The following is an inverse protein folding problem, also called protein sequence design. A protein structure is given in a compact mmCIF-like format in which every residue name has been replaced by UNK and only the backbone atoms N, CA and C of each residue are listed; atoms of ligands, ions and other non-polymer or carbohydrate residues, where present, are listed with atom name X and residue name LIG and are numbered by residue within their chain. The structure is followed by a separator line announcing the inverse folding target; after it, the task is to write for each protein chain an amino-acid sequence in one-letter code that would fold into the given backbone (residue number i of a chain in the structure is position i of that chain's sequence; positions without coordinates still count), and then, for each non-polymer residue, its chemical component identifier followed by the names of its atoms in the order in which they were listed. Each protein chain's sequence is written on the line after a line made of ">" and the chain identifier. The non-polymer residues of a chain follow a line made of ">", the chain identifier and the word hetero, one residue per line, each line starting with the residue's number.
data_IF_841731911380
#
_entry.id   IF_841731911380
#
_cell.length_a   1.000
_cell.length_b   1.000
_cell.length_c   1.000
_cell.angle_alpha   90.00
_cell.angle_beta   90.00
_cell.angle_gamma   90.00
#
_symmetry.space_group_name_H-M   'P 1'
#
loop_
_entity.id
_entity.type
_entity.pdbx_description
1 polymer ?
#
# COMPACT_ATOMS: atom_id res chain seq x y z
N UNK A 1 -50.68 -6.48 4.07
CA UNK A 1 -49.76 -6.93 5.37
C UNK A 1 -48.58 -6.54 5.18
N UNK A 2 -47.64 -7.21 3.52
CA UNK A 2 -46.43 -6.97 2.45
C UNK A 2 -45.79 -5.49 2.38
N UNK A 3 -46.98 -4.74 2.29
CA UNK A 3 -45.85 -3.25 2.10
C UNK A 3 -45.34 -2.45 3.90
N UNK A 4 -45.91 -2.90 4.53
CA UNK A 4 -45.88 -2.78 5.87
C UNK A 4 -44.82 -3.33 6.13
N UNK A 5 -44.31 -4.51 5.86
CA UNK A 5 -42.93 -5.95 6.31
C UNK A 5 -42.33 -4.99 5.18
N UNK A 6 -42.34 -4.80 4.00
CA UNK A 6 -41.12 -3.52 3.34
C UNK A 6 -40.66 -2.86 4.12
N UNK A 7 -41.70 -1.80 4.35
CA UNK A 7 -40.93 -0.52 5.05
C UNK A 7 -40.49 -0.90 6.41
N UNK A 8 -40.63 -1.93 6.91
CA UNK A 8 -40.04 -2.25 8.33
C UNK A 8 -38.89 -2.51 7.45
N UNK A 9 -38.89 -3.69 6.78
CA UNK A 9 -37.25 -4.07 6.33
C UNK A 9 -36.57 -2.73 6.06
N UNK A 10 -36.73 -2.01 5.27
CA UNK A 10 -36.20 -0.97 4.53
C UNK A 10 -35.58 -0.22 5.25
N UNK A 11 -36.13 0.12 6.89
CA UNK A 11 -35.94 1.42 7.93
C UNK A 11 -34.97 0.49 8.78
N UNK A 12 -34.75 -1.13 8.62
CA UNK A 12 -33.68 -1.77 9.26
C UNK A 12 -32.24 -1.57 8.48
N UNK A 13 -33.04 -1.99 7.13
CA UNK A 13 -31.69 -2.26 6.35
C UNK A 13 -30.56 -1.02 6.42
N UNK A 14 -31.65 0.67 6.89
CA UNK A 14 -30.83 1.67 6.80
C UNK A 14 -30.35 1.13 7.90
N UNK A 15 -30.27 1.61 9.14
CA UNK A 15 -29.86 1.26 10.11
C UNK A 15 -28.61 0.54 10.54
N UNK A 16 -28.69 -1.21 9.53
CA UNK A 16 -28.18 -1.79 9.76
C UNK A 16 -26.66 -1.11 8.60
N UNK A 17 -27.18 -0.90 7.72
CA UNK A 17 -26.39 0.00 7.23
C UNK A 17 -25.18 0.97 7.43
N UNK A 18 -25.86 1.98 8.98
CA UNK A 18 -25.30 2.46 9.24
C UNK A 18 -24.31 2.59 10.55
N UNK A 19 -24.49 1.52 11.51
CA UNK A 19 -23.73 0.59 12.19
C UNK A 19 -22.70 -0.33 11.94
N UNK A 20 -22.90 -1.05 10.76
CA UNK A 20 -21.93 -2.01 10.48
C UNK A 20 -20.41 -0.96 10.09
N UNK A 21 -20.29 -0.02 9.35
CA UNK A 21 -18.92 0.45 9.06
C UNK A 21 -18.12 0.97 10.77
N UNK A 22 -18.90 1.11 11.59
CA UNK A 22 -18.35 0.95 12.94
C UNK A 22 -18.10 -0.46 13.42
N UNK A 23 -19.48 -1.35 13.45
CA UNK A 23 -18.43 -2.37 13.31
C UNK A 23 -16.81 -3.13 13.19
N UNK A 24 -17.07 -3.11 11.52
CA UNK A 24 -16.16 -3.21 10.87
C UNK A 24 -14.60 -2.57 11.29
N UNK A 25 -14.87 -1.12 11.55
CA UNK A 25 -13.95 -0.37 12.04
C UNK A 25 -13.23 -0.86 13.63
N UNK A 26 -14.12 -0.95 14.35
CA UNK A 26 -13.89 -2.02 16.22
C UNK A 26 -13.18 -3.32 16.18
N UNK A 27 -13.82 -4.08 14.63
CA UNK A 27 -13.40 -5.43 14.96
C UNK A 27 -11.93 -5.21 14.47
N UNK A 28 -11.38 -4.33 13.20
CA UNK A 28 -10.26 -4.77 12.72
C UNK A 28 -8.97 -3.24 13.13
N UNK A 29 -9.97 -2.70 13.96
CA UNK A 29 -8.92 -1.81 14.89
C UNK A 29 -8.39 -2.53 16.09
N UNK A 30 -9.37 -3.23 16.61
CA UNK A 30 -9.19 -4.18 18.10
C UNK A 30 -7.87 -4.91 17.56
N UNK A 31 -7.40 -5.87 16.60
CA UNK A 31 -6.82 -6.80 16.09
C UNK A 31 -5.42 -5.90 15.60
N UNK A 32 -5.68 -4.48 14.74
CA UNK A 32 -4.13 -3.84 14.57
C UNK A 32 -3.72 -3.58 16.24
N UNK A 33 -4.58 -3.04 17.08
CA UNK A 33 -4.27 -3.22 18.72
C UNK A 33 -3.43 -3.95 18.85
N UNK A 34 -4.16 -5.27 18.75
CA UNK A 34 -3.08 -6.37 19.06
C UNK A 34 -1.64 -6.57 18.91
N UNK A 35 -1.69 -6.25 17.54
CA UNK A 35 -0.38 -6.42 16.80
C UNK A 35 0.28 -4.83 17.59
N UNK A 36 0.02 -3.60 17.59
CA UNK A 36 1.32 -2.87 18.43
C UNK A 36 1.04 -3.08 19.49
N UNK A 37 0.28 -3.85 20.83
CA UNK A 37 0.56 -4.36 22.01
C UNK A 37 1.77 -5.41 21.60
N UNK A 38 1.66 -6.44 21.18
CA UNK A 38 2.91 -7.27 20.89
C UNK A 38 4.14 -6.48 20.39
N UNK A 39 3.97 -5.51 20.10
CA UNK A 39 5.47 -4.43 19.29
C UNK A 39 6.40 -4.54 21.00
N UNK A 40 5.77 -4.36 22.35
CA UNK A 40 6.19 -4.13 23.38
C UNK A 40 7.39 -5.40 24.26
N UNK A 41 7.30 -6.26 23.40
CA UNK A 41 8.67 -7.42 23.44
C UNK A 41 9.10 -7.47 22.26
N UNK A 42 9.39 -6.84 21.45
CA UNK A 42 10.55 -6.67 20.70
C UNK A 42 12.03 -6.36 21.40
N UNK A 43 13.06 -7.21 20.75
CA UNK A 43 14.49 -7.15 21.26
C UNK A 43 15.31 -6.81 20.17
N UNK A 44 16.72 -6.72 20.35
CA UNK A 44 17.43 -6.41 19.32
C UNK A 44 17.58 -8.28 18.85
N UNK A 45 17.16 -8.42 17.42
CA UNK A 45 18.14 -9.42 16.88
C UNK A 45 18.52 -9.63 15.62
N UNK A 46 19.40 -10.29 15.47
CA UNK A 46 20.41 -10.31 13.99
C UNK A 46 21.18 -9.25 13.31
N UNK A 47 20.88 -8.66 12.87
CA UNK A 47 21.36 -7.30 12.12
C UNK A 47 21.09 -6.07 13.13
N UNK A 48 20.39 -5.76 13.87
CA UNK A 48 19.59 -5.30 14.84
C UNK A 48 21.06 -4.84 15.59
N UNK A 49 22.27 -6.04 16.17
CA UNK A 49 23.11 -5.65 16.99
C UNK A 49 24.13 -5.18 15.86
N UNK A 50 24.39 -5.48 15.07
CA UNK A 50 25.42 -4.76 14.25
C UNK A 50 24.97 -3.30 13.62
N UNK A 51 24.25 -3.08 13.36
CA UNK A 51 23.57 -1.62 13.61
C UNK A 51 24.50 -0.89 14.54
N UNK A 52 23.37 -1.41 15.92
CA UNK A 52 23.98 -0.80 16.87
C UNK A 52 25.55 -1.18 17.37
N UNK A 53 26.33 -1.74 17.45
CA UNK A 53 27.92 -1.47 17.50
C UNK A 53 27.98 -0.79 16.54
N UNK A 54 27.85 -0.47 15.60
CA UNK A 54 28.62 -0.03 14.35
C UNK A 54 28.08 1.91 14.64
N UNK A 55 27.02 2.10 15.36
CA UNK A 55 26.56 3.43 15.29
C UNK A 55 27.41 3.39 16.98
N UNK A 56 27.64 2.85 17.73
CA UNK A 56 28.11 3.45 19.10
C UNK A 56 29.67 3.24 18.58
N UNK A 57 30.33 2.62 17.47
CA UNK A 57 32.06 2.70 17.17
C UNK A 57 32.08 3.98 16.64
N UNK A 58 30.96 4.26 15.46
CA UNK A 58 31.11 5.26 14.48
C UNK A 58 30.57 6.19 14.42
N UNK A 59 29.49 6.24 15.32
CA UNK A 59 28.58 7.06 15.23
C UNK A 59 27.41 6.94 13.97
N UNK A 60 26.36 7.73 14.29
CA UNK A 60 25.39 7.53 13.43
C UNK A 60 25.84 7.86 11.79
N UNK A 61 26.20 9.05 11.49
CA UNK A 61 26.99 9.55 9.95
C UNK A 61 27.99 9.12 10.05
N UNK A 62 28.92 8.48 10.81
CA UNK A 62 29.88 7.36 10.39
C UNK A 62 29.71 5.99 10.30
N UNK A 63 28.50 5.44 10.51
CA UNK A 63 27.92 4.25 10.60
C UNK A 63 27.47 4.41 9.34
N UNK A 64 26.17 5.26 8.50
CA UNK A 64 25.86 5.47 7.33
C UNK A 64 27.06 5.06 6.38
N UNK A 65 28.18 6.03 6.53
CA UNK A 65 29.77 5.94 5.28
C UNK A 65 30.03 4.74 5.60
N UNK A 66 30.42 4.18 6.54
CA UNK A 66 31.06 2.40 6.77
C UNK A 66 30.02 1.60 6.08
N UNK A 67 28.97 1.21 6.23
CA UNK A 67 27.53 0.76 5.68
C UNK A 67 27.67 1.08 4.41
N UNK A 68 27.75 2.12 3.56
CA UNK A 68 27.42 2.59 2.16
C UNK A 68 28.66 2.07 1.36
N UNK A 69 30.13 2.26 2.03
CA UNK A 69 31.11 1.70 1.69
C UNK A 69 31.56 0.64 1.38
N UNK A 70 31.45 -0.27 2.69
CA UNK A 70 31.42 -1.83 3.00
C UNK A 70 30.15 -2.94 2.36
N UNK A 71 29.35 -2.87 2.74
CA UNK A 71 28.36 -3.73 2.80
C UNK A 71 27.08 -3.43 1.94
N UNK A 72 26.26 -2.15 1.85
CA UNK A 72 24.73 -1.49 1.43
C UNK A 72 24.19 -0.27 1.46
N UNK A 73 23.81 -0.12 0.24
CA UNK A 73 23.56 1.17 0.43
C UNK A 73 22.16 2.10 0.76
N UNK A 74 21.74 1.43 1.66
CA UNK A 74 20.64 1.76 2.29
C UNK A 74 20.44 2.71 3.23
N UNK A 75 21.29 3.87 3.18
CA UNK A 75 21.63 5.05 4.00
C UNK A 75 20.38 5.35 4.52
N UNK A 76 19.25 5.34 4.58
CA UNK A 76 17.94 6.24 5.25
C UNK A 76 17.43 4.99 6.04
N UNK A 77 17.65 3.56 5.56
CA UNK A 77 17.75 2.35 6.48
C UNK A 77 18.40 2.53 7.53
N UNK A 78 19.48 2.76 7.77
CA UNK A 78 20.80 2.75 8.38
C UNK A 78 20.47 4.19 9.53
N UNK A 79 20.31 4.98 8.97
CA UNK A 79 19.93 6.31 9.82
C UNK A 79 19.02 6.00 10.50
N UNK A 80 17.83 5.46 10.06
CA UNK A 80 16.48 5.35 11.74
C UNK A 80 17.27 4.11 12.49
N UNK A 81 17.79 2.76 12.00
CA UNK A 81 18.50 1.83 12.73
C UNK A 81 19.39 1.79 14.25
N UNK A 82 20.28 3.24 13.42
CA UNK A 82 21.58 3.67 14.30
C UNK A 82 20.65 4.21 15.37
N UNK A 83 19.71 5.56 15.04
CA UNK A 83 18.48 6.43 15.73
C UNK A 83 18.26 5.20 16.89
N UNK A 84 16.83 4.43 16.30
CA UNK A 84 16.67 3.49 17.32
C UNK A 84 16.66 2.84 17.98
N UNK A 85 18.20 2.16 17.50
CA UNK A 85 19.17 1.27 18.10
C UNK A 85 19.71 2.11 19.59
N UNK A 86 20.77 3.34 19.32
CA UNK A 86 21.00 4.18 20.30
C UNK A 86 19.90 4.48 21.22
N UNK A 87 18.58 4.84 20.62
CA UNK A 87 18.03 5.40 22.06
C UNK A 87 17.81 3.80 22.74
N UNK A 88 17.46 3.00 22.09
CA UNK A 88 16.70 1.35 23.05
C UNK A 88 15.49 1.56 23.00
N UNK A 89 15.28 2.64 21.48
CA UNK A 89 13.71 2.62 21.54
C UNK A 89 13.04 1.42 21.04
N UNK A 90 13.61 0.03 20.32
CA UNK A 90 12.51 -0.76 20.04
C UNK A 90 11.63 -1.55 20.13
N UNK A 91 11.18 -1.50 21.09
CA UNK A 91 10.18 -1.94 21.69
C UNK A 91 8.58 -1.15 20.97
N UNK A 92 8.95 0.29 21.04
CA UNK A 92 8.34 1.21 20.44
C UNK A 92 7.91 1.72 18.88
N UNK A 93 8.98 0.90 18.73
CA UNK A 93 8.90 1.02 16.70
C UNK A 93 7.28 0.18 16.24
N UNK A 94 7.51 -1.07 16.28
CA UNK A 94 5.75 -1.17 15.55
C UNK A 94 4.61 -0.90 16.31
N UNK A 95 4.53 -0.32 17.30
CA UNK A 95 3.22 0.63 17.54
C UNK A 95 3.05 1.82 16.84
N UNK A 96 4.34 2.76 16.78
CA UNK A 96 4.51 3.91 16.14
C UNK A 96 4.27 3.76 14.73
N UNK A 97 5.12 2.84 14.28
CA UNK A 97 4.76 2.53 12.60
C UNK A 97 3.45 2.06 11.84
N UNK A 98 2.71 1.13 13.30
CA UNK A 98 1.49 0.85 13.03
C UNK A 98 0.40 2.37 12.63
N UNK A 99 0.73 3.02 13.79
CA UNK A 99 0.26 4.46 14.11
C UNK A 99 0.35 5.33 12.62
N UNK A 100 1.29 5.80 12.77
CA UNK A 100 1.76 6.14 11.37
C UNK A 100 1.38 6.05 9.90
N UNK A 101 1.52 4.11 9.79
CA UNK A 101 1.07 4.05 8.60
C UNK A 101 -0.61 4.30 8.37
N UNK A 102 -1.57 3.66 9.99
CA UNK A 102 -2.81 4.17 9.76
C UNK A 102 -3.03 5.74 9.42
N UNK A 103 -2.60 6.69 9.76
CA UNK A 103 -2.61 8.12 9.69
C UNK A 103 -2.47 8.03 8.17
N UNK A 104 -1.14 7.94 7.55
CA UNK A 104 -1.10 8.56 6.49
C UNK A 104 -2.07 7.44 5.46
N UNK A 105 -2.51 6.36 5.55
CA UNK A 105 -3.04 5.61 4.52
C UNK A 105 -5.02 6.25 4.94
N UNK A 106 -5.40 6.80 5.96
CA UNK A 106 -6.22 7.44 6.33
C UNK A 106 -6.29 8.93 5.45
N UNK A 107 -5.42 9.74 5.47
CA UNK A 107 -5.12 10.59 4.97
C UNK A 107 -5.61 10.97 3.44
N UNK A 108 -4.55 9.49 2.70
CA UNK A 108 -4.94 9.62 1.43
C UNK A 108 -6.25 8.99 1.04
N UNK A 109 -6.66 7.99 1.79
CA UNK A 109 -7.99 7.76 1.43
C UNK A 109 -9.32 8.80 1.18
N UNK A 110 -9.11 9.69 2.65
CA UNK A 110 -9.61 10.78 2.53
C UNK A 110 -9.57 11.84 1.30
N UNK A 111 -8.30 12.06 0.77
CA UNK A 111 -7.83 12.87 -0.20
C UNK A 111 -8.81 12.42 -1.49
N UNK A 112 -9.11 11.01 -1.73
CA UNK A 112 -9.40 10.28 -2.50
C UNK A 112 -11.05 10.40 -2.63
N UNK A 113 -11.35 10.22 -1.43
CA UNK A 113 -12.97 10.31 -1.06
C UNK A 113 -13.23 11.30 -1.67
N UNK A 114 -12.62 12.50 -0.84
CA UNK A 114 -13.18 13.77 -1.09
C UNK A 114 -13.22 14.28 -2.81
N UNK A 115 -12.05 13.53 -3.49
CA UNK A 115 -12.43 13.71 -4.99
C UNK A 115 -13.55 12.98 -5.53
N UNK A 116 -14.16 12.14 -5.07
CA UNK A 116 -15.25 11.30 -5.91
C UNK A 116 -16.28 11.75 -5.02
N UNK A 117 -16.56 12.90 -4.15
CA UNK A 117 -17.74 13.42 -3.38
C UNK A 117 -18.01 12.08 -2.15
N UNK A 118 -17.25 11.37 -1.62
CA UNK A 118 -17.91 10.22 -0.81
C UNK A 118 -18.99 11.15 0.29
N UNK A 119 -20.28 10.66 0.78
CA UNK A 119 -20.44 10.62 1.98
C UNK A 119 -20.16 9.96 2.86
N UNK A 120 -19.72 10.93 4.06
CA UNK A 120 -19.26 10.28 5.57
C UNK A 120 -17.95 9.87 5.25
N UNK A 121 -17.40 10.87 4.74
CA UNK A 121 -16.05 11.07 3.80
C UNK A 121 -15.13 10.16 4.89
N UNK A 122 -14.99 10.49 6.16
CA UNK A 122 -13.97 11.06 7.66
C UNK A 122 -14.21 8.59 8.01
N UNK A 123 -15.70 8.57 8.18
CA UNK A 123 -16.08 7.36 8.46
C UNK A 123 -15.41 6.40 7.45
N UNK A 124 -15.42 6.28 5.93
CA UNK A 124 -15.18 5.86 4.59
C UNK A 124 -13.96 5.75 5.00
N UNK A 125 -12.93 6.46 4.83
CA UNK A 125 -11.99 6.97 4.49
C UNK A 125 -10.83 5.55 6.40
N UNK A 126 -11.74 6.00 7.32
CA UNK A 126 -11.32 5.09 8.81
C UNK A 126 -11.37 3.64 8.29
N UNK A 127 -12.51 3.26 7.63
CA UNK A 127 -13.19 1.86 7.43
C UNK A 127 -11.69 1.22 6.50
N UNK A 128 -11.74 1.80 4.80
CA UNK A 128 -10.67 1.82 3.85
C UNK A 128 -9.48 1.31 4.48
N UNK A 129 -8.93 2.76 5.40
CA UNK A 129 -7.84 2.65 5.94
C UNK A 129 -7.21 1.77 6.81
N UNK A 130 -7.93 0.87 8.01
CA UNK A 130 -7.70 -0.33 8.38
C UNK A 130 -7.92 -0.73 7.89
N UNK A 131 -8.72 -1.41 6.75
CA UNK A 131 -8.99 -2.74 6.11
C UNK A 131 -7.56 -2.70 5.12
N UNK A 132 -7.24 -1.72 4.48
CA UNK A 132 -5.87 -1.84 3.57
C UNK A 132 -4.99 -2.36 5.12
N UNK A 133 -4.78 -1.13 5.86
CA UNK A 133 -3.20 -2.05 6.84
C UNK A 133 -3.65 -3.50 7.26
N UNK A 134 -4.51 -3.75 7.45
CA UNK A 134 -4.88 -5.14 8.11
C UNK A 134 -4.79 -5.91 7.15
N UNK A 135 -5.39 -6.27 6.13
CA UNK A 135 -5.14 -6.79 4.88
C UNK A 135 -3.67 -7.38 4.51
N UNK A 136 -2.78 -5.73 4.57
CA UNK A 136 -1.41 -6.38 4.15
C UNK A 136 -0.44 -6.71 5.23
N UNK A 137 -0.77 -6.46 6.46
CA UNK A 137 -0.38 -7.00 7.42
C UNK A 137 -0.40 -8.64 8.00
N UNK A 138 -2.22 -9.00 7.42
CA UNK A 138 -2.59 -10.58 7.69
C UNK A 138 -1.78 -11.08 6.18
N UNK A 139 -1.95 -10.93 5.25
CA UNK A 139 -1.19 -11.26 4.12
C UNK A 139 0.82 -11.57 4.00
N UNK A 140 0.79 -11.24 4.96
CA UNK A 140 2.50 -10.90 5.44
C UNK A 140 3.08 -12.39 5.48
N UNK A 141 4.24 -13.26 4.54
CA UNK A 141 4.24 -14.47 4.53
C UNK A 141 5.23 -14.64 6.02
N UNK A 142 5.69 -13.15 6.91
CA UNK A 142 6.65 -13.69 7.93
C UNK A 142 6.03 -11.89 8.59
N UNK A 143 5.32 -12.18 9.35
CA UNK A 143 4.77 -10.84 10.65
C UNK A 143 5.80 -10.69 11.04
N UNK A 144 6.82 -11.54 11.97
CA UNK A 144 7.57 -11.19 12.63
C UNK A 144 8.70 -10.13 11.51
N UNK A 145 9.27 -10.67 10.86
CA UNK A 145 10.29 -9.96 9.98
C UNK A 145 10.15 -9.00 9.47
N UNK A 146 8.67 -8.49 9.19
CA UNK A 146 8.22 -6.90 8.71
C UNK A 146 7.65 -6.16 9.52
N UNK A 147 7.17 -6.55 11.33
CA UNK A 147 6.62 -5.91 11.70
C UNK A 147 7.54 -5.66 13.44
N UNK A 148 7.61 -6.57 13.74
CA UNK A 148 8.46 -6.80 14.91
C UNK A 148 10.25 -7.02 14.78
N UNK A 149 10.64 -7.19 13.95
CA UNK A 149 12.09 -7.37 13.84
C UNK A 149 12.52 -6.18 13.11
N UNK A 150 13.26 -5.13 13.94
CA UNK A 150 13.67 -3.92 13.78
C UNK A 150 14.33 -3.48 12.54
N UNK A 151 15.45 -4.02 12.26
CA UNK A 151 15.83 -4.06 11.07
C UNK A 151 15.07 -4.25 9.64
N UNK A 152 14.19 -5.43 10.02
CA UNK A 152 12.83 -5.23 8.73
C UNK A 152 11.94 -4.55 8.81
N UNK A 153 11.84 -4.24 9.61
CA UNK A 153 10.29 -3.17 9.99
C UNK A 153 10.62 -1.84 9.23
N UNK A 154 12.49 -1.45 9.46
CA UNK A 154 12.73 0.12 9.53
C UNK A 154 13.14 -0.45 7.70
N UNK A 155 13.65 -1.15 7.46
CA UNK A 155 13.78 -1.63 5.87
C UNK A 155 12.50 -1.63 4.47
N UNK A 156 11.54 -2.68 5.16
CA UNK A 156 10.46 -2.68 4.27
C UNK A 156 9.54 -1.87 4.49
N UNK A 157 8.57 -2.05 5.63
CA UNK A 157 7.73 -1.53 6.27
C UNK A 157 7.68 0.23 6.66
N UNK A 158 8.78 0.50 6.85
CA UNK A 158 8.91 2.43 7.05
C UNK A 158 8.65 2.82 5.52
N UNK A 159 9.27 2.68 4.28
CA UNK A 159 9.42 3.11 3.29
C UNK A 159 7.93 3.02 2.67
N UNK A 160 7.11 1.85 2.97
CA UNK A 160 5.88 1.75 2.64
C UNK A 160 4.53 3.09 3.26
N UNK A 161 5.27 3.02 4.64
CA UNK A 161 4.28 4.41 5.38
C UNK A 161 4.52 6.12 4.70
N UNK A 162 6.13 6.19 4.12
CA UNK A 162 6.38 7.05 4.06
C UNK A 162 5.74 7.46 2.66
N UNK A 163 5.93 6.21 1.77
CA UNK A 163 5.30 6.25 0.39
C UNK A 163 4.08 7.22 0.48
N UNK A 164 3.21 6.23 1.22
CA UNK A 164 1.89 6.65 1.93
C UNK A 164 1.40 7.74 1.99
N UNK A 165 2.14 8.31 2.79
CA UNK A 165 2.44 9.77 3.32
C UNK A 165 2.50 10.97 2.18
N UNK A 166 3.54 10.27 1.62
CA UNK A 166 4.05 11.32 -0.13
C UNK A 166 3.03 11.04 -1.30
N UNK A 167 1.81 9.76 -1.36
CA UNK A 167 1.03 9.84 -1.87
C UNK A 167 -0.32 10.83 -1.59
N UNK A 168 -0.40 11.11 0.11
CA UNK A 168 -1.14 12.00 0.38
C UNK A 168 -0.55 13.81 -0.11
N UNK A 169 0.13 13.28 -0.10
CA UNK A 169 1.06 15.00 -0.06
C UNK A 169 0.70 15.21 -1.83
N UNK A 170 1.28 14.72 -2.45
CA UNK A 170 0.60 14.34 -4.01
C UNK A 170 -0.63 15.11 -4.42
N UNK A 171 -1.91 13.82 -3.77
CA UNK A 171 -3.23 13.95 -4.41
C UNK A 171 -3.55 15.41 -3.60
N UNK A 172 -3.43 15.58 -1.90
CA UNK A 172 -3.66 16.80 -1.80
C UNK A 172 -3.15 18.22 -2.66
N UNK A 173 -1.97 18.18 -3.41
CA UNK A 173 -1.62 19.27 -4.06
C UNK A 173 -2.35 19.52 -5.27
N UNK A 174 -2.34 17.74 -6.21
CA UNK A 174 -3.47 18.04 -7.21
C UNK A 174 -5.00 18.71 -7.07
N UNK A 175 -5.35 18.72 -5.77
CA UNK A 175 -6.95 19.02 -5.48
C UNK A 175 -7.01 20.25 -4.95
N UNK A 176 -6.22 20.90 -4.16
CA UNK A 176 -6.24 21.97 -3.36
C UNK A 176 -5.88 22.68 -3.80
N UNK A 177 -4.81 22.99 -5.30
CA UNK A 177 -4.60 24.26 -5.81
C UNK A 177 -5.36 25.04 -6.64
N UNK A 178 -5.80 26.00 -6.45
CA UNK A 178 -6.78 26.98 -7.34
C UNK A 178 -6.16 27.77 -8.76
N UNK A 179 -4.71 27.94 -7.88
CA UNK A 179 -3.33 28.04 -9.11
C UNK A 179 -3.50 27.12 -10.35
N UNK A 180 -2.87 27.27 -11.43
CA UNK A 180 -2.33 26.64 -12.10
C UNK A 180 -0.76 26.40 -11.56
N UNK A 181 -0.37 26.89 -10.92
CA UNK A 181 0.57 26.80 -10.41
C UNK A 181 0.91 26.27 -9.54
N UNK A 182 1.85 24.55 -9.18
CA UNK A 182 2.36 24.00 -7.89
C UNK A 182 3.13 24.64 -7.30
N UNK A 183 2.64 24.75 -5.84
CA UNK A 183 3.62 25.81 -5.03
C UNK A 183 5.08 24.80 -5.02
N UNK A 184 6.02 25.63 -4.89
CA UNK A 184 7.69 25.13 -4.66
C UNK A 184 7.50 24.29 -3.28
N UNK A 185 7.11 24.26 -2.39
CA UNK A 185 6.96 23.90 -1.23
C UNK A 185 6.55 22.12 -1.29
N UNK A 186 5.05 21.71 -2.18
CA UNK A 186 5.22 20.30 -2.20
C UNK A 186 6.16 19.49 -3.40
N UNK A 187 6.55 20.44 -4.75
CA UNK A 187 7.69 19.91 -5.23
C UNK A 187 8.92 19.57 -4.28
N UNK A 188 9.46 21.03 -3.37
CA UNK A 188 10.80 19.99 -2.69
C UNK A 188 10.13 18.60 -1.46
N UNK A 189 8.90 18.97 -1.05
CA UNK A 189 8.82 17.83 0.06
C UNK A 189 8.65 16.72 -0.96
N UNK A 190 8.01 16.70 -1.72
CA UNK A 190 8.23 15.09 -2.92
C UNK A 190 9.45 15.20 -3.38
N UNK A 191 9.78 15.98 -3.72
CA UNK A 191 11.36 15.40 -4.36
C UNK A 191 12.09 15.06 -2.77
N UNK A 192 12.66 15.59 -1.76
CA UNK A 192 12.89 14.77 -0.43
C UNK A 192 12.46 13.77 0.07
N UNK A 193 11.10 13.42 0.15
CA UNK A 193 10.18 12.34 0.53
C UNK A 193 10.86 11.16 -0.54
N UNK A 194 11.00 10.96 -1.58
CA UNK A 194 11.13 10.86 -2.48
C UNK A 194 12.74 9.34 -2.37
N UNK A 195 14.21 10.37 -2.17
CA UNK A 195 15.25 10.53 -1.65
C UNK A 195 15.27 9.69 -0.15
N UNK A 196 13.93 10.25 0.57
CA UNK A 196 14.21 9.36 1.85
C UNK A 196 13.74 8.31 1.86
N UNK A 197 12.65 7.45 0.88
CA UNK A 197 12.29 6.31 0.70
C UNK A 197 13.26 5.68 -0.27
N UNK A 198 14.22 6.33 -1.34
CA UNK A 198 14.98 5.44 -1.77
C UNK A 198 16.12 5.05 -1.10
N UNK A 199 16.56 5.44 -0.02
CA UNK A 199 17.40 4.98 1.04
C UNK A 199 17.04 3.79 1.67
N UNK A 200 15.70 3.12 1.45
CA UNK A 200 15.87 2.59 2.67
C UNK A 200 15.70 0.67 1.97
N UNK A 201 15.58 0.36 1.08
CA UNK A 201 15.97 -0.72 -0.03
C UNK A 201 15.61 -0.48 -1.33
N UNK A 202 16.85 -1.38 -2.38
CA UNK A 202 16.38 -1.20 -3.61
C UNK A 202 15.83 -1.44 -4.27
N UNK A 203 14.92 -2.95 -3.69
CA UNK A 203 13.53 -3.11 -3.98
C UNK A 203 12.32 -1.86 -4.21
N UNK A 204 12.20 -1.38 -2.99
CA UNK A 204 11.02 -0.33 -2.69
C UNK A 204 11.68 1.23 -3.79
N UNK A 205 13.10 1.67 -3.70
CA UNK A 205 13.49 2.59 -4.79
C UNK A 205 13.03 2.42 -6.23
N UNK A 206 13.39 1.07 -6.84
CA UNK A 206 12.96 0.61 -8.34
C UNK A 206 11.43 0.51 -8.56
N UNK A 207 10.91 0.08 -7.11
CA UNK A 207 9.27 -0.17 -7.16
C UNK A 207 8.39 1.73 -7.47
N UNK A 208 9.13 2.15 -6.47
CA UNK A 208 8.82 3.80 -6.49
C UNK A 208 8.96 4.57 -7.68
N UNK A 209 10.08 3.96 -8.54
CA UNK A 209 10.46 4.83 -9.76
C UNK A 209 9.48 4.62 -10.59
N UNK A 210 9.39 3.06 -11.17
CA UNK A 210 8.04 2.69 -11.30
C UNK A 210 6.70 2.88 -11.53
N UNK A 211 6.41 3.19 -10.50
CA UNK A 211 4.85 3.10 -10.26
C UNK A 211 4.85 4.96 -10.39
N UNK A 212 5.57 6.06 -9.97
CA UNK A 212 5.84 6.91 -10.25
C UNK A 212 5.93 7.32 -12.00
N UNK A 213 6.19 6.92 -12.40
CA UNK A 213 6.71 6.79 -13.88
C UNK A 213 5.53 6.63 -14.74
N UNK A 214 4.92 5.27 -14.17
CA UNK A 214 3.93 4.44 -14.91
C UNK A 214 2.84 5.68 -14.60
N UNK A 215 2.32 6.22 -13.19
CA UNK A 215 1.64 6.68 -12.94
C UNK A 215 1.86 7.94 -13.67
N UNK A 216 2.53 8.78 -13.99
CA UNK A 216 2.75 9.99 -14.66
C UNK A 216 2.50 10.00 -15.96
N UNK A 217 2.97 8.58 -16.75
CA UNK A 217 2.52 8.22 -17.84
C UNK A 217 0.70 8.37 -18.02
N UNK A 218 0.36 7.82 -17.40
CA UNK A 218 -1.11 7.22 -16.79
C UNK A 218 -1.96 8.93 -16.61
N UNK A 219 -1.14 9.75 -16.10
CA UNK A 219 -1.98 10.93 -15.47
C UNK A 219 -1.87 11.82 -17.33
N UNK A 220 -0.45 11.84 -17.55
CA UNK A 220 -0.66 12.37 -19.15
C UNK A 220 -1.32 12.12 -20.10
N UNK A 221 -1.67 10.60 -20.34
CA UNK A 221 -2.84 9.65 -21.11
C UNK A 221 -4.03 10.44 -21.04
N UNK A 222 -4.35 9.88 -19.81
CA UNK A 222 -5.90 10.09 -19.77
C UNK A 222 -6.48 11.37 -18.50
N UNK A 223 -5.65 11.65 -17.71
CA UNK A 223 -5.96 13.44 -16.72
C UNK A 223 -6.69 14.08 -17.55
N UNK A 224 -7.95 14.86 -16.84
CA UNK A 224 -8.44 15.79 -17.60
C UNK A 224 -7.51 17.23 -17.34
N UNK A 225 -7.56 18.28 -18.71
CA UNK A 225 -6.68 19.31 -18.74
C UNK A 225 -6.64 20.14 -17.10
N UNK A 226 -7.85 20.32 -16.16
CA UNK A 226 -7.63 20.75 -15.21
C UNK A 226 -6.53 20.23 -14.29
N UNK A 227 -6.07 19.56 -14.00
CA UNK A 227 -5.43 18.86 -13.50
C UNK A 227 -4.08 18.11 -13.44
N UNK A 228 -3.94 17.90 -14.80
CA UNK A 228 -3.20 17.29 -15.70
C UNK A 228 -1.65 17.49 -15.61
N UNK A 229 -1.71 18.80 -15.82
CA UNK A 229 -0.13 19.63 -15.67
C UNK A 229 0.39 19.42 -14.54
N UNK A 230 -0.74 19.36 -13.21
CA UNK A 230 0.30 19.45 -12.11
C UNK A 230 0.63 18.17 -11.49
N UNK A 231 -0.82 16.93 -11.95
CA UNK A 231 -0.17 15.84 -11.50
C UNK A 231 1.12 15.21 -12.31
N UNK A 232 1.32 15.63 -13.59
CA UNK A 232 2.41 15.11 -14.57
C UNK A 232 3.60 15.78 -13.81
N UNK A 233 3.63 17.10 -13.16
CA UNK A 233 4.84 17.61 -12.37
C UNK A 233 5.08 17.17 -11.58
N UNK A 234 4.21 16.85 -10.30
CA UNK A 234 4.50 16.15 -9.16
C UNK A 234 4.68 14.73 -9.16
N UNK A 235 4.10 14.13 -9.96
CA UNK A 235 4.67 12.25 -10.31
C UNK A 235 5.97 12.35 -10.98
N UNK A 236 6.31 13.40 -12.19
CA UNK A 236 7.46 13.67 -12.69
C UNK A 236 8.74 13.77 -11.53
N UNK A 237 8.61 15.02 -10.70
CA UNK A 237 9.57 15.22 -9.89
C UNK A 237 9.52 14.32 -8.97
N UNK A 238 8.55 13.34 -8.87
CA UNK A 238 9.00 12.13 -7.87
C UNK A 238 10.00 10.83 -8.37
N UNK A 239 9.70 10.78 -9.35
CA UNK A 239 9.91 9.86 -10.57
C UNK A 239 11.86 10.43 -10.65
N UNK A 240 11.76 11.40 -11.07
CA UNK A 240 13.49 12.07 -10.95
C UNK A 240 13.90 11.49 -9.77
N UNK A 241 13.41 11.77 -8.63
CA UNK A 241 14.20 12.34 -7.36
C UNK A 241 14.18 10.19 -7.20
N UNK A 242 13.59 9.42 -7.28
CA UNK A 242 13.46 8.08 -7.39
C UNK A 242 14.22 7.28 -8.02
N UNK A 243 14.29 8.16 -9.03
CA UNK A 243 15.62 7.65 -10.06
C UNK A 243 16.85 8.06 -9.87
N UNK A 244 16.91 9.67 -8.86
CA UNK A 244 18.66 10.11 -8.55
C UNK A 244 18.91 8.78 -7.19
N UNK A 245 17.73 8.45 -6.78
CA UNK A 245 18.16 7.27 -5.34
C UNK A 245 18.86 5.77 -5.52
N UNK A 246 17.58 5.55 -6.81
CA UNK A 246 18.39 4.39 -7.51
C UNK A 246 19.81 4.53 -8.26
N UNK A 247 20.34 5.80 -8.68
CA UNK A 247 21.71 5.96 -8.91
C UNK A 247 22.62 6.04 -7.91
N UNK A 248 22.39 6.41 -7.00
CA UNK A 248 23.01 6.63 -5.55
C UNK A 248 22.85 5.25 -4.82
N UNK A 249 22.05 4.31 -4.80
CA UNK A 249 22.39 3.18 -4.63
C UNK A 249 23.04 2.59 -5.14
N UNK A 250 23.00 2.27 -6.33
CA UNK A 250 23.81 1.57 -7.54
C UNK A 250 25.02 1.45 -7.50
N UNK A 251 25.43 2.90 -7.14
CA UNK A 251 27.16 3.23 -7.25
C UNK A 251 27.54 3.07 -5.94
N UNK A 252 27.08 2.61 -5.29
CA UNK A 252 27.35 2.21 -3.31
C UNK A 252 28.74 0.99 -3.72
N UNK A 253 29.73 1.34 -3.15
CA UNK A 253 30.81 0.68 -3.74
C UNK A 253 30.62 -0.69 -2.31
N UNK A 254 29.30 -0.81 -1.41
CA UNK A 254 29.47 -2.17 -0.72
C UNK A 254 28.78 -2.94 -1.97
N UNK A 255 28.19 -2.29 -2.58
CA UNK A 255 27.74 -3.67 -3.26
C UNK A 255 28.48 -4.63 -3.95
N UNK A 256 29.59 -4.01 -4.40
CA UNK A 256 30.54 -4.92 -4.71
C UNK A 256 30.90 -6.21 -3.78
N UNK A 257 31.00 -5.88 -2.65
CA UNK A 257 31.26 -6.86 -1.50
C UNK A 257 30.34 -7.47 -1.33
N UNK A 258 29.05 -6.93 -1.60
CA UNK A 258 27.88 -7.75 -0.85
C UNK A 258 27.61 -8.88 -2.24
N UNK A 259 27.88 -8.68 -3.24
CA UNK A 259 27.51 -9.46 -4.73
C UNK A 259 28.70 -10.84 -4.30
N UNK A 260 29.41 -10.65 -4.28
CA UNK A 260 30.90 -11.68 -3.75
C UNK A 260 30.05 -12.98 -2.91
N UNK A 261 28.99 -12.67 -2.19
CA UNK A 261 28.07 -13.53 -1.27
C UNK A 261 27.10 -14.52 -1.83
N UNK A 262 26.76 -14.11 -3.52
CA UNK A 262 25.94 -15.00 -4.35
C UNK A 262 26.31 -14.99 -5.00
N UNK A 263 25.49 -16.45 -5.56
CA UNK A 263 26.03 -17.08 -6.62
C UNK A 263 24.74 -16.54 -7.33
N UNK A 264 25.88 -15.87 -8.67
CA UNK A 264 24.82 -15.05 -9.59
C UNK A 264 24.88 -15.58 -11.10
N UNK A 265 25.32 -16.96 -11.02
CA UNK A 265 25.80 -17.95 -12.24
C UNK A 265 24.68 -18.59 -13.04
N UNK A 266 23.50 -17.68 -12.67
CA UNK A 266 22.07 -17.81 -13.70
C UNK A 266 22.32 -17.13 -14.74
N UNK A 267 21.79 -18.61 -16.10
CA UNK A 267 22.00 -17.81 -17.46
C UNK A 267 20.43 -16.92 -17.14
N UNK A 268 20.76 -16.04 -18.35
CA UNK A 268 19.33 -14.56 -19.09
C UNK A 268 18.13 -15.41 -18.45
N UNK A 269 17.63 -16.72 -19.52
CA UNK A 269 16.98 -17.49 -19.00
C UNK A 269 16.40 -18.06 -17.54
N UNK A 270 17.71 -18.28 -16.81
CA UNK A 270 17.32 -18.51 -15.73
C UNK A 270 16.31 -17.20 -14.73
N UNK A 271 16.76 -16.20 -15.04
CA UNK A 271 16.68 -15.01 -14.40
C UNK A 271 15.26 -14.73 -14.90
N UNK A 272 14.76 -14.75 -16.18
CA UNK A 272 13.61 -14.23 -16.58
C UNK A 272 12.39 -15.90 -16.16
N UNK A 273 12.88 -17.09 -16.25
CA UNK A 273 11.73 -17.76 -15.45
C UNK A 273 11.68 -17.42 -14.31
N UNK A 274 12.71 -17.27 -13.56
CA UNK A 274 12.71 -16.98 -12.20
C UNK A 274 11.70 -15.89 -11.45
N UNK A 275 11.70 -14.75 -12.21
CA UNK A 275 11.07 -13.60 -11.91
C UNK A 275 9.67 -13.94 -12.26
N UNK A 276 9.05 -14.51 -13.50
CA UNK A 276 7.96 -15.26 -13.99
C UNK A 276 7.18 -15.97 -13.01
N UNK A 277 8.21 -17.05 -12.45
CA UNK A 277 7.03 -18.00 -12.01
C UNK A 277 7.05 -16.94 -10.48
N UNK A 278 8.45 -16.22 -9.88
CA UNK A 278 7.36 -15.79 -8.28
C UNK A 278 6.99 -14.93 -9.05
N UNK A 279 6.35 -14.37 -9.89
CA UNK A 279 5.53 -13.24 -10.37
C UNK A 279 3.96 -14.17 -10.01
N UNK A 280 4.47 -15.11 -11.15
CA UNK A 280 2.55 -15.94 -11.12
C UNK A 280 2.47 -16.44 -10.21
N UNK A 281 3.63 -16.96 -9.32
CA UNK A 281 3.36 -17.80 -7.98
C UNK A 281 2.69 -17.40 -7.10
N UNK A 282 3.14 -15.43 -6.55
CA UNK A 282 3.05 -14.85 -5.50
C UNK A 282 1.54 -14.94 -5.16
N UNK A 283 0.83 -14.50 -6.59
CA UNK A 283 -0.95 -13.93 -6.28
C UNK A 283 -1.38 -14.92 -5.79
N UNK A 284 -1.63 -16.66 -6.45
CA UNK A 284 -2.26 -17.62 -6.04
C UNK A 284 -1.75 -17.90 -4.46
N UNK A 285 -0.54 -17.60 -4.12
CA UNK A 285 0.08 -17.92 -2.73
C UNK A 285 -0.77 -16.92 -2.24
N UNK A 286 -0.98 -15.74 -2.14
CA UNK A 286 -1.18 -14.78 -1.38
C UNK A 286 -2.70 -14.29 -1.57
N UNK A 287 -3.44 -14.99 -2.15
CA UNK A 287 -4.95 -15.29 -2.54
C UNK A 287 -5.38 -16.81 -1.77
N UNK A 288 -4.48 -17.55 -1.84
CA UNK A 288 -5.31 -18.93 -1.55
C UNK A 288 -4.77 -19.03 -0.27
N UNK A 289 -3.61 -19.08 0.31
CA UNK A 289 -2.71 -19.63 1.56
C UNK A 289 -2.66 -18.45 2.34
N UNK A 290 -1.90 -17.41 2.19
CA UNK A 290 -1.71 -16.01 3.23
C UNK A 290 -2.89 -15.70 3.54
N UNK A 291 -3.07 -14.67 3.24
CA UNK A 291 -4.20 -14.25 3.47
C UNK A 291 -5.92 -14.24 2.63
N UNK A 292 -6.79 -15.24 2.43
CA UNK A 292 -8.04 -15.17 1.55
C UNK A 292 -8.94 -14.31 2.12
N UNK A 293 -9.18 -14.52 3.47
CA UNK A 293 -10.38 -13.76 4.14
C UNK A 293 -9.92 -12.26 3.93
N UNK A 294 -9.00 -11.93 4.48
CA UNK A 294 -8.83 -10.39 4.46
C UNK A 294 -8.56 -10.11 2.92
N UNK A 295 -8.02 -10.35 1.94
CA UNK A 295 -7.89 -9.92 0.65
C UNK A 295 -9.20 -10.03 -0.21
N UNK A 296 -10.41 -11.00 0.46
CA UNK A 296 -11.65 -10.73 -0.15
C UNK A 296 -12.66 -9.77 1.16
N UNK A 297 -11.78 -9.71 1.98
CA UNK A 297 -12.50 -8.56 2.82
C UNK A 297 -12.45 -7.46 1.97
N UNK A 298 -11.54 -7.21 1.42
CA UNK A 298 -10.81 -5.92 0.94
C UNK A 298 -11.82 -5.88 -0.41
N UNK A 299 -11.84 -6.82 -1.11
CA UNK A 299 -12.75 -6.71 -2.09
C UNK A 299 -13.91 -6.31 -2.16
N UNK A 300 -14.28 -7.00 -0.62
CA UNK A 300 -16.24 -6.95 -0.26
C UNK A 300 -16.11 -5.41 -0.31
N UNK A 301 -15.04 -4.64 0.34
CA UNK A 301 -15.32 -3.28 1.45
C UNK A 301 -15.32 -2.11 -0.52
N UNK A 302 -14.11 -2.44 -0.99
CA UNK A 302 -14.07 -1.85 -2.20
C UNK A 302 -15.88 -1.54 -2.77
N UNK A 303 -16.44 -2.86 -3.25
CA UNK A 303 -16.98 -3.21 -4.13
C UNK A 303 -18.51 -2.07 -3.39
N UNK A 304 -18.54 -2.73 -1.80
CA UNK A 304 -19.56 -2.20 -0.95
C UNK A 304 -19.93 -0.17 -1.00
N UNK A 305 -17.96 0.10 -1.03
CA UNK A 305 -18.36 1.52 -1.51
C UNK A 305 -18.51 2.21 -3.01
N UNK A 306 -18.31 1.34 -3.88
CA UNK A 306 -18.48 1.59 -4.99
C UNK A 306 -20.09 1.39 -5.37
N UNK A 307 -20.44 0.58 -4.26
CA UNK A 307 -21.70 0.57 -4.81
C UNK A 307 -22.68 1.53 -4.00
N UNK A 308 -22.46 1.93 -2.57
CA UNK A 308 -23.26 2.71 -1.89
C UNK A 308 -22.77 4.27 -2.07
N UNK A 309 -21.92 4.38 -1.70
CA UNK A 309 -21.50 5.76 -1.17
C UNK A 309 -20.86 6.99 -2.61
N UNK A 310 -21.00 6.58 -4.33
CA UNK A 310 -21.07 7.07 -5.27
C UNK A 310 -22.50 7.68 -5.74
N UNK A 311 -22.41 9.02 -5.79
CA UNK A 311 -23.20 9.66 -6.03
C UNK A 311 -23.51 9.88 -7.93
N UNK A 312 -23.03 8.59 -8.60
CA UNK A 312 -22.92 8.97 -10.31
C UNK A 312 -24.02 9.92 -10.78
N UNK A 313 -24.16 10.22 -11.70
CA UNK A 313 -25.49 10.92 -12.88
C UNK A 313 -25.41 9.40 -13.88
N UNK A 314 -26.27 9.65 -13.73
CA UNK A 314 -27.54 8.46 -14.80
C UNK A 314 -26.42 7.82 -16.31
N UNK A 315 -25.56 8.84 -16.65
CA UNK A 315 -24.76 8.88 -17.79
C UNK A 315 -23.17 8.33 -17.44
N UNK A 316 -22.82 8.82 -16.52
CA UNK A 316 -21.74 8.01 -16.11
C UNK A 316 -21.79 6.56 -15.43
N UNK A 317 -22.72 6.21 -15.06
CA UNK A 317 -23.36 5.15 -14.84
C UNK A 317 -23.44 4.14 -16.15
N UNK A 318 -23.54 4.20 -16.52
CA UNK A 318 -23.70 3.57 -18.28
C UNK A 318 -22.36 3.51 -18.91
N UNK A 319 -21.24 4.44 -18.61
CA UNK A 319 -20.13 4.56 -18.96
C UNK A 319 -19.00 3.53 -18.42
N UNK A 320 -18.94 3.48 -17.21
CA UNK A 320 -18.43 2.72 -16.04
C UNK A 320 -18.71 1.77 -16.39
N UNK A 321 -20.19 1.17 -16.59
CA UNK A 321 -20.85 -0.44 -16.64
C UNK A 321 -19.97 -0.55 -18.14
N UNK A 322 -20.30 -0.22 -19.35
CA UNK A 322 -19.67 -0.90 -20.51
C UNK A 322 -17.85 -0.68 -20.82
N UNK A 323 -17.54 0.36 -19.48
CA UNK A 323 -15.91 -0.06 -19.53
C UNK A 323 -15.07 -0.45 -18.70
N UNK A 324 -15.81 -1.02 -18.01
CA UNK A 324 -15.59 -1.33 -15.84
C UNK A 324 -14.40 -2.51 -16.23
N UNK A 325 -14.76 -3.99 -17.48
CA UNK A 325 -14.00 -4.88 -17.52
C UNK A 325 -12.64 -3.92 -18.18
N UNK A 326 -12.39 -3.24 -19.38
CA UNK A 326 -11.64 -2.70 -19.22
C UNK A 326 -10.43 -2.28 -18.16
N UNK A 327 -11.35 -1.10 -17.75
CA UNK A 327 -10.54 -0.54 -16.24
C UNK A 327 -10.09 -1.79 -15.48
N UNK A 328 -10.74 -2.87 -15.27
CA UNK A 328 -9.96 -3.67 -13.92
C UNK A 328 -9.07 -4.94 -14.82
N UNK A 329 -8.85 -4.83 -15.92
CA UNK A 329 -7.75 -5.21 -17.02
C UNK A 329 -6.76 -4.49 -16.75
N UNK A 330 -6.81 -3.17 -16.86
CA UNK A 330 -5.90 -2.15 -16.76
C UNK A 330 -4.93 -2.21 -15.52
N UNK A 331 -5.89 -2.06 -14.71
CA UNK A 331 -5.18 -1.79 -13.16
C UNK A 331 -4.82 -3.23 -12.91
N UNK A 332 -5.51 -4.22 -12.90
CA UNK A 332 -4.79 -5.74 -13.07
C UNK A 332 -2.99 -5.57 -13.74
N UNK A 333 -2.95 -5.44 -15.11
CA UNK A 333 -1.71 -4.97 -15.67
C UNK A 333 -0.57 -4.21 -15.29
N UNK A 334 -1.42 -3.23 -15.02
CA UNK A 334 -0.63 -2.10 -13.69
C UNK A 334 0.14 -2.94 -12.88
N UNK A 335 -0.92 -3.53 -12.18
CA UNK A 335 -0.34 -4.07 -10.48
C UNK A 335 0.89 -5.39 -10.68
N UNK A 336 0.28 -6.36 -12.06
CA UNK A 336 1.15 -7.43 -12.32
C UNK A 336 2.15 -6.64 -13.01
N UNK A 337 2.59 -5.92 -13.87
CA UNK A 337 3.65 -5.22 -14.06
C UNK A 337 4.54 -4.35 -12.81
N UNK A 338 4.34 -4.03 -12.16
CA UNK A 338 4.20 -3.56 -10.65
C UNK A 338 5.24 -4.80 -9.76
N UNK A 339 4.42 -5.80 -9.43
CA UNK A 339 4.52 -6.80 -8.74
C UNK A 339 5.87 -7.74 -9.17
N UNK A 340 5.85 -7.70 -10.91
CA UNK A 340 7.08 -8.40 -11.22
C UNK A 340 8.50 -7.45 -11.03
N UNK A 341 8.11 -5.87 -11.31
CA UNK A 341 9.47 -5.48 -10.70
C UNK A 341 10.00 -6.06 -9.77
N UNK A 342 8.94 -6.18 -8.63
CA UNK A 342 9.60 -6.27 -7.19
C UNK A 342 10.18 -7.89 -7.04
N UNK A 343 9.48 -8.42 -7.89
CA UNK A 343 10.68 -9.62 -8.14
C UNK A 343 11.99 -9.51 -8.77
N UNK A 344 12.14 -8.59 -10.04
CA UNK A 344 12.70 -8.67 -11.10
C UNK A 344 14.15 -8.19 -9.58
N UNK A 345 13.75 -6.86 -8.98
CA UNK A 345 14.93 -6.83 -8.43
C UNK A 345 15.54 -7.50 -7.44
N UNK A 346 15.15 -8.48 -6.48
CA UNK A 346 15.14 -9.24 -5.79
C UNK A 346 16.24 -10.32 -6.81
N UNK A 347 15.82 -10.75 -8.03
CA UNK A 347 16.27 -11.93 -8.58
C UNK A 347 17.82 -11.64 -9.21
N UNK A 348 17.13 -10.36 -9.46
CA UNK A 348 18.52 -9.46 -10.28
C UNK A 348 19.54 -9.60 -9.08
N UNK A 349 19.21 -8.88 -7.63
CA UNK A 349 20.12 -8.33 -7.19
C UNK A 349 21.02 -9.76 -6.21
N UNK A 350 20.20 -10.56 -5.90
CA UNK A 350 20.49 -11.83 -5.06
C UNK A 350 20.69 -13.37 -5.91
N UNK A 351 20.20 -13.10 -6.82
CA UNK A 351 19.67 -14.48 -7.85
C UNK A 351 18.47 -15.31 -7.15
N UNK A 352 17.98 -14.50 -6.38
CA UNK A 352 16.51 -15.04 -5.24
C UNK A 352 15.69 -14.28 -5.53
N UNK A 353 14.31 -15.08 -4.82
CA UNK A 353 12.98 -14.14 -5.02
C UNK A 353 13.50 -13.35 -3.40
N UNK A 354 12.25 -12.62 -3.74
CA UNK A 354 12.61 -11.96 -2.09
C UNK A 354 12.09 -12.49 -1.08
N UNK A 355 12.70 -11.93 0.07
CA UNK A 355 12.54 -12.80 1.36
C UNK A 355 11.34 -12.32 2.30
N UNK A 356 10.55 -13.41 2.83
CA UNK A 356 9.60 -13.21 3.70
C UNK A 356 8.82 -11.71 3.85
N UNK A 357 10.35 -11.18 4.05
CA UNK A 357 9.48 -9.65 5.09
C UNK A 357 9.73 -8.52 3.73
N UNK A 358 10.31 -8.93 2.26
CA UNK A 358 9.92 -7.70 1.41
C UNK A 358 9.19 -8.13 0.78
N UNK A 359 7.88 -9.19 0.52
CA UNK A 359 6.71 -9.52 0.21
C UNK A 359 5.70 -8.12 0.50
N UNK A 360 5.76 -7.67 1.80
CA UNK A 360 5.16 -6.26 1.62
C UNK A 360 4.26 -5.44 0.81
N UNK A 361 5.73 -5.29 0.08
CA UNK A 361 5.43 -4.01 -1.59
C UNK A 361 4.43 -4.91 -2.27
N UNK A 362 4.89 -5.98 -3.01
CA UNK A 362 4.10 -6.80 -3.65
C UNK A 362 3.02 -7.06 -3.15
N UNK A 363 2.51 -7.31 -1.84
CA UNK A 363 1.22 -7.83 -0.99
C UNK A 363 0.57 -6.05 -0.91
N UNK A 364 1.33 -5.03 -0.56
CA UNK A 364 0.52 -3.48 -0.51
C UNK A 364 -0.47 -3.41 -2.19
N UNK A 365 0.63 -3.77 -3.02
CA UNK A 365 -0.09 -3.81 -4.84
C UNK A 365 -1.57 -4.86 -4.85
N UNK A 366 -1.16 -6.44 -3.70
CA UNK A 366 -2.24 -6.93 -4.38
C UNK A 366 -3.74 -6.70 -3.45
N UNK A 367 -3.83 -5.73 -2.47
CA UNK A 367 -4.51 -5.45 -1.38
C UNK A 367 -5.24 -4.23 -2.60
N UNK A 368 -4.50 -3.02 -2.93
CA UNK A 368 -5.24 -2.34 -3.44
C UNK A 368 -5.73 -2.55 -4.37
N UNK A 369 -4.98 -3.67 -5.60
CA UNK A 369 -6.20 -3.52 -6.85
C UNK A 369 -7.11 -4.36 -6.46
N UNK A 370 -7.28 -5.05 -5.11
CA UNK A 370 -8.46 -6.23 -5.19
C UNK A 370 -9.51 -5.09 -4.73
N UNK A 371 -8.87 -4.30 -3.75
CA UNK A 371 -9.88 -2.92 -3.15
C UNK A 371 -10.74 -2.25 -4.15
N UNK A 372 -9.54 -1.98 -5.48
CA UNK A 372 -9.96 -1.11 -6.56
C UNK A 372 -10.98 -1.69 -7.59
N UNK A 373 -10.87 -3.46 -7.85
CA UNK A 373 -11.38 -3.88 -8.49
C UNK A 373 -12.72 -3.86 -8.05
N UNK A 374 -12.86 -4.37 -6.67
CA UNK A 374 -14.06 -4.29 -6.30
C UNK A 374 -14.78 -3.26 -6.09
N UNK A 375 -14.30 -1.73 -6.01
CA UNK A 375 -14.79 -0.71 -6.30
C UNK A 375 -15.70 -0.37 -7.15
N UNK A 376 -15.09 -1.23 -8.40
CA UNK A 376 -15.08 -0.71 -10.31
C UNK A 376 -16.56 -1.78 -9.94
N UNK A 377 -16.43 -2.73 -9.91
CA UNK A 377 -17.53 -3.70 -10.23
C UNK A 377 -18.62 -3.30 -8.90
N UNK A 378 -18.28 -2.97 -8.36
CA UNK A 378 -19.94 -2.42 -6.83
C UNK A 378 -20.34 -1.42 -7.72
N UNK A 379 -19.48 -0.42 -8.37
CA UNK A 379 -19.95 1.04 -9.08
C UNK A 379 -20.54 0.41 -10.30
N UNK A 380 -20.24 -0.54 -11.06
CA UNK A 380 -21.02 -1.27 -11.80
C UNK A 380 -22.43 -1.97 -12.24
N UNK A 381 -22.40 -3.00 -10.66
CA UNK A 381 -23.28 -3.55 -10.23
C UNK A 381 -24.36 -1.83 -9.70
N UNK A 382 -24.31 -1.04 -9.60
CA UNK A 382 -25.19 0.56 -8.83
C UNK A 382 -25.78 0.55 -9.75
N UNK A 383 -25.57 0.43 -10.82
CA UNK A 383 -26.12 0.55 -12.50
C UNK A 383 -27.17 0.01 -12.78
N UNK A 384 -27.36 -1.30 -12.40
CA UNK A 384 -28.29 -2.90 -13.14
C UNK A 384 -29.13 -2.40 -11.64
N UNK A 385 -28.86 -1.23 -10.62
CA UNK A 385 -29.70 -1.82 -9.54
C UNK A 385 -30.73 -0.89 -9.54
N UNK A 386 -30.30 0.44 -10.15
CA UNK A 386 -30.75 1.83 -9.63
C UNK A 386 -32.43 1.77 -9.90
N UNK A 387 -32.92 0.88 -10.93
CA UNK A 387 -34.41 0.94 -11.14
C UNK A 387 -35.20 -0.05 -10.32
N UNK A 388 -34.65 -0.88 -9.67
CA UNK A 388 -35.33 -2.21 -9.15
C UNK A 388 -35.56 -1.85 -7.77
N UNK A 389 -36.78 -2.33 -7.02
CA UNK A 389 -36.88 -1.87 -5.82
C UNK A 389 -36.09 -3.01 -4.85
N UNK A 390 -35.10 -4.24 -5.26
CA UNK A 390 -34.88 -5.25 -4.78
C UNK A 390 -32.90 -4.77 -4.41
N UNK A 391 -32.84 -3.91 -4.94
CA UNK A 391 -31.47 -3.35 -4.71
C UNK A 391 -30.98 -3.20 -2.67
N UNK A 392 -32.18 -3.24 -2.35
CA UNK A 392 -31.79 -2.94 -0.45
C UNK A 392 -31.79 -4.55 0.10
N UNK A 393 -32.33 -5.41 -0.65
CA UNK A 393 -31.73 -6.55 0.12
C UNK A 393 -30.44 -7.19 -0.72
N UNK A 394 -30.00 -6.92 -1.89
CA UNK A 394 -28.46 -7.26 -2.25
C UNK A 394 -27.83 -6.77 -1.65
N UNK A 395 -27.95 -5.34 -0.98
CA UNK A 395 -27.16 -4.10 0.19
C UNK A 395 -27.51 -5.12 1.28
N UNK A 396 -28.28 -5.50 1.48
CA UNK A 396 -28.04 -6.28 2.96
C UNK A 396 -27.49 -7.74 2.92
N UNK A 397 -27.22 -8.51 2.20
CA UNK A 397 -26.87 -9.62 1.77
C UNK A 397 -25.36 -9.11 1.77
N UNK A 398 -24.99 -8.42 0.77
CA UNK A 398 -23.63 -7.81 0.88
C UNK A 398 -23.16 -7.68 2.22
N UNK A 399 -23.81 -6.74 2.57
CA UNK A 399 -23.44 -5.93 4.15
C UNK A 399 -23.35 -7.33 5.41
N UNK A 400 -24.15 -8.22 5.26
CA UNK A 400 -23.56 -9.71 5.90
C UNK A 400 -22.84 -10.53 6.25
N UNK A 401 -22.45 -10.55 4.44
CA UNK A 401 -21.72 -11.56 4.30
C UNK A 401 -20.46 -10.96 4.22
N UNK A 402 -19.99 -8.99 3.83
CA UNK A 402 -18.96 -8.47 4.28
C UNK A 402 -18.52 -8.69 6.11
N UNK A 403 -19.84 -8.58 7.13
CA UNK A 403 -19.13 -9.00 8.01
C UNK A 403 -19.10 -10.20 8.62
N UNK A 404 -19.61 -11.23 8.24
CA UNK A 404 -18.92 -12.72 8.21
C UNK A 404 -17.86 -12.73 7.97
N UNK A 405 -17.53 -12.59 7.14
CA UNK A 405 -16.12 -12.33 6.56
C UNK A 405 -15.07 -11.41 6.84
N UNK A 406 -15.27 -10.60 7.70
CA UNK A 406 -14.61 -9.64 8.31
C UNK A 406 -14.29 -10.38 9.65
N UNK A 407 -15.21 -10.87 10.06
CA UNK A 407 -15.31 -11.67 11.46
C UNK A 407 -14.39 -12.84 11.11
N UNK A 408 -14.40 -13.62 10.33
CA UNK A 408 -13.71 -14.91 9.91
C UNK A 408 -11.95 -14.46 10.02
N UNK A 409 -12.07 -13.44 8.93
CA UNK A 409 -10.38 -13.01 8.73
C UNK A 409 -9.85 -12.46 9.71
N UNK A 410 -10.73 -12.41 11.13
CA UNK A 410 -10.03 -11.49 12.42
C UNK A 410 -10.07 -12.74 13.01
N UNK A 411 -9.87 -13.80 12.69
CA UNK A 411 -10.05 -15.07 13.83
C UNK A 411 -9.28 -16.00 13.27
N UNK A 412 -8.72 -15.76 12.05
CA UNK A 412 -7.48 -16.91 11.17
C UNK A 412 -6.50 -15.68 11.91
#
# INVERSE_FOLDING_TARGET
>A
MFARLRLRLVAMLKTLSQVIPYAVIFILLLQLLLYAYFGQYTRALADDFCFIATAETHGIFGSIAWWYNNWTPIYTSIFFQNIIGLANALPIVPPILLMLWLLATFWVVQQFGAWFGWQRLHLMAGVVSIMVVFSIIEGLPNIYQSVYWVSGAITHTLPVVIFTFNLGVILRAVRNTTSETVALPYLALVAGLCMVIGGFTSLFTVFQTAFFGMAAVGCWLFAPPTWKRRAVLLLGVACVFSLIAVLITYIAPGNAIRRLGFDLDLTLMGYMVRIVIGTLGFIPTSLGFLSPLATFAAFLVGGWLGFVYQPLEATQRINIRKNSLKWILGVFAVALALILICMMVSVISIAELPPPRAYIIPQLILVLVTLIIGYIMGMGLQSDFATRPNVRLAMAGYTVLLLIIVTAAARS
#
